data_IF_917110418881
#
_entry.id   IF_917110418881
#
_cell.length_a   1.000
_cell.length_b   1.000
_cell.length_c   1.000
_cell.angle_alpha   90.00
_cell.angle_beta   90.00
_cell.angle_gamma   90.00
#
_symmetry.space_group_name_H-M   'P 1'
#
loop_
_entity.id
_entity.type
_entity.pdbx_description
1 polymer ?
#
# COMPACT_ATOMS: atom_id res chain seq x y z
N UNK A 1 -11.19 -15.23 13.20
CA UNK A 1 -10.83 -15.62 11.77
C UNK A 1 -11.52 -17.08 12.35
N UNK A 2 -12.82 -17.39 12.11
CA UNK A 2 -13.19 -18.66 12.39
C UNK A 2 -13.90 -19.28 11.47
N UNK A 3 -13.74 -18.50 10.37
CA UNK A 3 -15.36 -18.99 8.91
C UNK A 3 -14.37 -19.43 7.62
N UNK A 4 -13.28 -20.43 8.05
CA UNK A 4 -12.68 -21.66 6.61
C UNK A 4 -11.98 -20.45 6.21
N UNK A 5 -11.52 -19.30 6.25
CA UNK A 5 -10.61 -18.19 5.95
C UNK A 5 -9.24 -18.82 5.55
N UNK A 6 -8.49 -18.72 4.65
CA UNK A 6 -7.19 -18.90 4.70
C UNK A 6 -6.93 -17.64 3.80
N UNK A 7 -6.42 -17.06 5.05
CA UNK A 7 -4.77 -15.76 4.75
C UNK A 7 -3.99 -16.06 3.46
N UNK A 8 -3.04 -15.44 2.58
CA UNK A 8 -1.57 -15.48 2.45
C UNK A 8 -0.35 -14.60 2.88
N UNK A 9 0.54 -14.81 3.43
CA UNK A 9 1.31 -14.03 3.97
C UNK A 9 2.65 -14.26 3.16
N UNK A 10 3.42 -13.16 2.87
CA UNK A 10 5.12 -13.92 2.60
C UNK A 10 5.87 -14.62 3.32
N UNK A 11 6.62 -15.13 3.17
CA UNK A 11 7.65 -16.02 3.93
C UNK A 11 8.80 -15.61 3.68
N UNK A 12 9.84 -16.03 4.48
CA UNK A 12 11.31 -15.64 4.11
C UNK A 12 11.69 -14.66 3.35
N UNK A 13 12.72 -14.72 2.42
CA UNK A 13 13.39 -13.43 2.00
C UNK A 13 12.91 -13.27 0.70
N UNK A 14 12.93 -11.90 0.05
CA UNK A 14 12.36 -11.88 -0.96
C UNK A 14 13.30 -11.36 -2.51
N UNK A 15 14.49 -11.26 -1.82
CA UNK A 15 16.06 -11.51 -2.54
C UNK A 15 16.40 -12.57 -2.88
N UNK A 16 16.40 -12.46 -4.35
CA UNK A 16 16.77 -13.96 -5.44
C UNK A 16 18.10 -14.48 -4.93
N UNK A 17 18.22 -15.78 -5.07
CA UNK A 17 19.38 -16.16 -3.90
C UNK A 17 20.25 -16.53 -2.61
N UNK A 18 18.76 -15.34 -1.76
CA UNK A 18 18.81 -16.17 -0.52
C UNK A 18 18.04 -17.08 0.31
N UNK A 19 18.29 -17.65 1.22
CA UNK A 19 17.89 -18.86 2.02
C UNK A 19 16.32 -18.03 2.33
N UNK A 20 15.42 -19.08 2.12
CA UNK A 20 14.15 -18.86 2.26
C UNK A 20 13.46 -18.85 3.08
N UNK A 21 14.10 -19.55 4.20
CA UNK A 21 14.10 -20.55 5.74
C UNK A 21 13.35 -21.24 5.70
N UNK A 22 12.68 -21.80 6.73
CA UNK A 22 11.83 -23.26 6.70
C UNK A 22 10.57 -22.64 6.46
N UNK A 23 10.22 -24.20 5.76
CA UNK A 23 8.84 -24.16 5.12
C UNK A 23 7.66 -23.25 6.15
N UNK A 24 6.87 -22.58 5.55
CA UNK A 24 5.82 -21.78 6.40
C UNK A 24 4.26 -22.29 6.23
N UNK A 25 3.71 -22.33 6.30
CA UNK A 25 2.35 -22.69 5.87
C UNK A 25 1.11 -21.82 6.77
N UNK A 26 0.16 -21.82 6.04
CA UNK A 26 -1.12 -20.61 6.61
C UNK A 26 -2.23 -21.90 7.00
N UNK A 27 -2.49 -22.07 7.88
CA UNK A 27 -3.62 -22.78 8.57
C UNK A 27 -4.75 -22.21 8.76
N UNK A 28 -6.51 -22.57 8.13
CA UNK A 28 -7.42 -22.17 8.98
C UNK A 28 -7.74 -22.09 10.47
N UNK A 29 -8.01 -21.28 10.84
CA UNK A 29 -7.61 -21.26 12.42
C UNK A 29 -8.46 -22.08 12.92
N UNK A 30 -9.78 -23.02 12.36
CA UNK A 30 -10.37 -23.94 12.70
C UNK A 30 -9.47 -25.42 12.82
N UNK A 31 -8.85 -25.59 11.92
CA UNK A 31 -7.73 -26.36 11.77
C UNK A 31 -6.84 -26.26 12.89
N UNK A 32 -6.17 -25.27 13.20
CA UNK A 32 -5.07 -24.75 14.46
C UNK A 32 -5.53 -24.84 15.21
N UNK A 33 -6.61 -24.31 15.76
CA UNK A 33 -7.48 -24.68 17.09
C UNK A 33 -7.87 -26.24 17.52
N UNK A 34 -7.76 -27.53 16.18
CA UNK A 34 -7.85 -28.10 16.75
C UNK A 34 -6.67 -28.85 17.51
N UNK A 35 -5.51 -28.73 16.52
CA UNK A 35 -3.79 -29.40 16.50
C UNK A 35 -3.70 -28.64 18.10
N UNK A 36 -3.87 -27.47 18.44
CA UNK A 36 -3.78 -26.58 19.93
C UNK A 36 -4.34 -27.70 21.09
N UNK A 37 -5.58 -28.00 20.62
CA UNK A 37 -6.47 -28.53 21.63
C UNK A 37 -6.11 -30.05 21.70
N UNK A 38 -5.95 -30.57 20.71
CA UNK A 38 -4.62 -31.80 21.06
C UNK A 38 -3.37 -31.75 21.98
N UNK A 39 -3.16 -30.83 21.91
CA UNK A 39 -1.48 -30.24 22.52
C UNK A 39 -1.92 -29.75 23.84
N UNK A 40 -3.02 -29.43 24.06
CA UNK A 40 -3.05 -28.71 25.83
C UNK A 40 -3.86 -30.04 26.44
N UNK A 41 -4.24 -31.55 25.54
CA UNK A 41 -4.60 -32.67 25.97
C UNK A 41 -3.51 -33.60 26.67
N UNK A 42 -2.01 -32.95 26.05
CA UNK A 42 -0.68 -34.05 25.55
C UNK A 42 -0.93 -35.05 24.42
N UNK A 43 -1.72 -35.09 23.64
CA UNK A 43 -1.98 -36.08 22.48
C UNK A 43 -0.78 -36.08 21.87
N UNK A 44 -0.02 -36.72 21.06
CA UNK A 44 0.76 -36.50 20.15
C UNK A 44 0.01 -36.17 18.80
N UNK A 45 0.61 -34.99 18.48
CA UNK A 45 -0.27 -34.87 16.99
C UNK A 45 1.21 -35.10 15.82
N UNK A 46 0.89 -35.41 14.79
CA UNK A 46 2.16 -35.71 13.45
C UNK A 46 0.55 -34.92 12.30
N UNK A 47 1.94 -34.23 11.88
CA UNK A 47 1.10 -33.56 10.68
C UNK A 47 1.95 -34.51 9.36
N UNK A 48 1.23 -34.67 8.48
CA UNK A 48 2.24 -34.80 7.23
C UNK A 48 2.18 -33.26 6.00
N UNK A 49 3.53 -32.70 5.62
CA UNK A 49 3.74 -31.55 4.83
C UNK A 49 3.79 -32.36 3.36
N UNK A 50 3.50 -31.47 2.42
CA UNK A 50 4.02 -32.20 1.27
C UNK A 50 3.60 -30.22 0.52
N UNK A 51 4.98 -30.35 0.18
CA UNK A 51 5.19 -28.57 -0.42
C UNK A 51 6.14 -28.83 -1.72
N UNK A 52 5.10 -28.76 -3.05
CA UNK A 52 5.48 -28.58 -4.68
C UNK A 52 5.46 -27.29 -4.59
N UNK A 53 6.70 -25.97 -4.48
CA UNK A 53 7.14 -24.75 -4.38
C UNK A 53 8.14 -24.84 -5.59
N UNK A 54 8.47 -23.65 -6.18
CA UNK A 54 9.70 -23.75 -7.33
C UNK A 54 9.59 -22.19 -7.01
N UNK A 55 11.12 -21.30 -7.30
CA UNK A 55 11.37 -20.37 -8.11
C UNK A 55 11.27 -20.79 -9.14
N UNK A 56 10.31 -19.75 -9.91
CA UNK A 56 10.70 -19.78 -11.50
C UNK A 56 11.51 -18.34 -11.53
N UNK A 57 11.98 -18.83 -12.72
CA UNK A 57 13.48 -17.60 -13.21
C UNK A 57 12.71 -16.47 -13.62
N UNK A 58 12.29 -15.94 -13.06
CA UNK A 58 11.81 -15.00 -13.69
C UNK A 58 12.17 -13.26 -13.05
N UNK A 59 13.46 -13.44 -12.47
CA UNK A 59 14.27 -12.92 -11.68
C UNK A 59 14.35 -11.61 -12.34
N UNK A 60 14.74 -11.70 -14.03
CA UNK A 60 15.05 -10.56 -14.81
C UNK A 60 13.88 -9.78 -15.54
N UNK A 61 12.51 -10.28 -15.08
CA UNK A 61 11.54 -9.51 -15.89
C UNK A 61 10.91 -7.98 -14.76
N UNK A 62 10.60 -6.95 -15.33
CA UNK A 62 10.69 -5.96 -14.71
C UNK A 62 8.85 -5.85 -14.70
N UNK A 63 9.08 -5.32 -13.50
CA UNK A 63 7.98 -5.07 -13.05
C UNK A 63 7.60 -3.36 -13.57
N UNK A 64 6.01 -3.06 -13.88
CA UNK A 64 5.79 -1.74 -14.43
C UNK A 64 5.25 -1.12 -13.63
N UNK A 65 4.93 0.05 -12.95
CA UNK A 65 3.65 1.13 -12.75
C UNK A 65 3.84 2.00 -13.89
N UNK A 66 1.68 2.41 -13.58
CA UNK A 66 1.30 2.74 -14.73
C UNK A 66 1.23 4.58 -14.07
N UNK A 67 1.36 5.35 -15.16
CA UNK A 67 1.58 6.39 -14.62
C UNK A 67 0.95 7.29 -15.71
N UNK A 68 -0.19 8.40 -15.33
CA UNK A 68 -0.98 8.88 -16.62
C UNK A 68 -1.30 10.61 -15.56
N UNK A 69 -1.40 11.46 -16.41
CA UNK A 69 -1.39 12.76 -16.19
C UNK A 69 -2.14 13.86 -16.45
N UNK A 70 -2.52 14.75 -15.77
CA UNK A 70 -3.64 15.94 -16.35
C UNK A 70 -2.71 17.38 -16.19
N UNK A 71 -1.89 17.68 -17.31
CA UNK A 71 -0.86 18.73 -17.39
C UNK A 71 -1.64 20.00 -16.35
N UNK A 72 -1.07 20.69 -15.86
CA UNK A 72 -0.83 21.95 -15.07
C UNK A 72 -1.14 22.63 -16.09
N UNK A 73 -1.94 23.97 -15.91
CA UNK A 73 -2.33 25.28 -16.85
C UNK A 73 -2.15 26.37 -16.16
N UNK A 74 -1.72 26.21 -15.05
CA UNK A 74 -1.42 27.49 -14.09
C UNK A 74 0.02 28.13 -13.75
N UNK A 75 0.09 29.22 -13.13
CA UNK A 75 2.14 29.36 -13.07
C UNK A 75 2.64 28.60 -12.40
N UNK A 76 2.16 27.54 -11.60
CA UNK A 76 2.46 25.92 -10.48
C UNK A 76 2.35 24.56 -11.38
N UNK A 77 2.18 25.43 -12.91
CA UNK A 77 2.06 23.90 -13.75
C UNK A 77 3.33 22.77 -13.81
N UNK A 78 4.73 23.12 -13.46
CA UNK A 78 5.57 22.50 -13.24
C UNK A 78 5.92 21.80 -11.61
N UNK A 79 4.77 22.26 -10.75
CA UNK A 79 4.98 21.24 -9.67
C UNK A 79 3.64 19.87 -9.86
N UNK A 80 3.96 18.99 -8.98
CA UNK A 80 3.12 17.52 -9.28
C UNK A 80 2.35 17.53 -8.00
N UNK A 81 0.52 17.38 -8.01
CA UNK A 81 0.19 16.73 -6.80
C UNK A 81 -0.25 14.82 -7.31
N UNK A 82 0.15 14.29 -6.60
CA UNK A 82 -0.12 12.90 -6.87
C UNK A 82 -1.00 12.50 -6.23
N UNK A 83 -1.77 11.23 -6.72
CA UNK A 83 -2.74 10.19 -6.61
C UNK A 83 -2.36 8.90 -6.80
N UNK A 84 -2.77 7.70 -5.94
CA UNK A 84 -2.15 6.27 -6.53
C UNK A 84 -3.37 5.55 -5.65
N UNK A 85 -2.62 4.04 -6.05
CA UNK A 85 -3.48 2.96 -5.39
C UNK A 85 -2.07 1.97 -5.85
N UNK A 86 -2.17 0.78 -5.34
CA UNK A 86 -1.41 -0.49 -6.30
C UNK A 86 -2.58 -1.49 -7.09
N UNK A 87 -1.79 -2.18 -7.97
CA UNK A 87 -2.92 -2.94 -8.96
C UNK A 87 -2.16 -4.51 -8.73
N UNK A 88 -1.21 -4.92 -7.74
CA UNK A 88 -1.08 -6.02 -7.63
C UNK A 88 -1.60 -6.50 -6.49
N UNK A 89 -1.86 -7.90 -6.21
CA UNK A 89 -2.55 -8.47 -5.39
C UNK A 89 -1.95 -9.81 -4.97
N UNK A 90 -2.59 -10.53 -3.99
CA UNK A 90 -1.77 -11.69 -3.17
C UNK A 90 -2.81 -12.84 -4.22
N UNK A 91 -2.38 -13.99 -4.61
CA UNK A 91 -3.12 -15.00 -5.84
C UNK A 91 -4.19 -15.68 -5.11
N UNK A 92 -4.33 -15.42 -4.05
CA UNK A 92 -5.67 -16.42 -3.44
C UNK A 92 -7.10 -15.66 -4.38
N UNK A 93 -7.17 -14.62 -4.41
CA UNK A 93 -8.39 -13.66 -4.73
C UNK A 93 -8.15 -13.15 -6.02
N UNK A 94 -9.23 -12.37 -6.19
CA UNK A 94 -8.91 -11.88 -7.70
C UNK A 94 -8.15 -10.08 -7.35
N UNK A 95 -8.00 -9.87 -6.11
CA UNK A 95 -7.78 -8.56 -5.92
C UNK A 95 -8.89 -7.39 -6.03
N UNK A 96 -10.42 -7.85 -5.59
CA UNK A 96 -10.84 -6.53 -6.02
C UNK A 96 -11.03 -5.66 -4.67
N UNK A 97 -10.73 -5.93 -3.80
CA UNK A 97 -11.10 -4.80 -2.92
C UNK A 97 -9.59 -4.25 -2.28
N UNK A 98 -8.34 -5.51 -2.18
CA UNK A 98 -6.69 -5.16 -2.37
C UNK A 98 -5.94 -5.26 -3.83
N UNK A 99 -6.03 -4.43 -4.26
CA UNK A 99 -6.61 -2.99 -4.45
C UNK A 99 -7.27 -2.65 -5.23
N UNK A 100 -8.02 -2.97 -6.37
CA UNK A 100 -8.75 -3.06 -7.27
C UNK A 100 -9.99 -2.21 -6.91
N UNK A 101 -10.58 -1.88 -5.83
CA UNK A 101 -11.24 -0.98 -5.28
C UNK A 101 -10.58 0.69 -5.02
N UNK A 102 -9.15 0.77 -4.71
CA UNK A 102 -8.69 2.14 -5.39
C UNK A 102 -8.25 2.46 -6.18
N UNK A 103 -7.62 1.19 -7.17
CA UNK A 103 -7.70 1.66 -8.44
C UNK A 103 -8.59 2.16 -9.45
N UNK A 104 -9.93 1.84 -8.78
CA UNK A 104 -10.70 1.77 -9.69
C UNK A 104 -11.06 3.68 -9.45
N UNK A 105 -10.80 3.86 -7.69
CA UNK A 105 -11.74 5.43 -7.41
C UNK A 105 -10.44 6.35 -7.70
N UNK A 106 -9.06 6.26 -8.05
CA UNK A 106 -8.41 7.02 -8.16
C UNK A 106 -8.60 7.73 -9.44
N UNK A 107 -8.80 6.32 -10.72
CA UNK A 107 -8.88 6.03 -12.27
C UNK A 107 -10.08 7.04 -12.34
N UNK A 108 -11.29 6.62 -11.53
CA UNK A 108 -12.37 7.53 -11.87
C UNK A 108 -12.60 8.99 -11.55
N UNK A 109 -11.80 9.20 -10.30
CA UNK A 109 -11.03 10.90 -10.06
C UNK A 109 -10.34 12.13 -10.92
N UNK A 110 -9.64 10.89 -12.03
CA UNK A 110 -8.81 11.65 -12.87
C UNK A 110 -9.55 11.49 -14.31
N UNK A 111 -10.84 11.02 -14.66
CA UNK A 111 -11.79 10.62 -15.17
C UNK A 111 -12.88 11.81 -15.32
N UNK A 112 -13.15 11.82 -14.08
CA UNK A 112 -14.04 12.99 -13.76
C UNK A 112 -13.31 14.33 -13.81
N UNK A 113 -12.25 14.64 -13.45
CA UNK A 113 -11.62 15.70 -13.33
C UNK A 113 -11.32 16.18 -14.84
N UNK A 114 -11.20 15.17 -15.95
CA UNK A 114 -11.06 15.25 -17.28
C UNK A 114 -12.46 15.72 -17.61
N UNK A 115 -13.24 14.72 -17.51
CA UNK A 115 -14.54 14.96 -18.15
C UNK A 115 -15.42 16.56 -18.10
N UNK A 116 -15.19 16.70 -16.83
CA UNK A 116 -15.22 18.57 -16.53
C UNK A 116 -14.66 19.81 -17.12
N UNK A 117 -13.62 18.98 -17.70
CA UNK A 117 -12.54 20.10 -18.11
C UNK A 117 -11.93 20.71 -17.43
N UNK A 118 -11.21 20.11 -15.95
CA UNK A 118 -10.57 20.84 -15.19
C UNK A 118 -9.38 21.38 -15.83
N UNK A 119 -8.67 22.43 -15.47
CA UNK A 119 -7.54 23.59 -15.81
C UNK A 119 -6.77 23.15 -14.62
N UNK A 120 -6.40 22.10 -13.75
CA UNK A 120 -5.69 22.30 -12.73
C UNK A 120 -4.29 23.64 -12.82
N UNK A 121 -3.80 24.02 -11.55
CA UNK A 121 -2.69 25.22 -11.54
C UNK A 121 -1.48 23.99 -11.35
N UNK A 122 -1.41 22.78 -10.61
CA UNK A 122 -0.69 21.62 -10.83
C UNK A 122 -1.09 20.88 -11.66
N UNK A 123 0.41 20.41 -12.19
CA UNK A 123 0.10 19.09 -13.12
C UNK A 123 -0.67 17.56 -11.48
N UNK A 124 -1.84 17.07 -12.51
CA UNK A 124 -2.37 16.28 -11.52
C UNK A 124 -1.77 14.06 -12.10
N UNK A 125 -1.12 13.87 -11.25
CA UNK A 125 -0.41 12.57 -11.61
C UNK A 125 -1.14 11.50 -10.97
N UNK A 126 -2.01 10.68 -11.85
CA UNK A 126 -2.00 9.54 -10.93
C UNK A 126 -1.14 8.31 -11.41
N UNK A 127 -1.14 7.45 -10.16
CA UNK A 127 -0.23 6.24 -10.10
C UNK A 127 -0.28 4.81 -10.00
N UNK A 128 -0.09 4.33 -10.80
CA UNK A 128 -1.00 2.71 -10.41
C UNK A 128 0.29 1.73 -9.87
N UNK A 129 0.55 1.46 -8.55
CA UNK A 129 1.93 0.89 -7.99
C UNK A 129 1.84 -0.47 -8.63
N UNK A 130 2.98 -1.44 -8.59
CA UNK A 130 3.40 -2.88 -8.55
C UNK A 130 4.32 -3.36 -7.70
N UNK A 131 3.72 -4.66 -7.18
CA UNK A 131 5.00 -4.88 -6.09
C UNK A 131 4.62 -4.52 -4.57
N UNK A 132 3.36 -3.66 -4.55
CA UNK A 132 2.94 -3.12 -3.00
C UNK A 132 2.95 -4.28 -1.72
N UNK A 133 2.57 -5.88 -2.60
CA UNK A 133 2.60 -7.03 -1.32
C UNK A 133 3.81 -6.94 -1.21
N UNK A 134 4.51 -7.29 -2.22
CA UNK A 134 6.19 -7.71 -1.83
C UNK A 134 6.97 -6.71 -1.17
N UNK A 135 6.21 -5.46 -0.95
CA UNK A 135 6.78 -4.62 0.10
C UNK A 135 7.41 -3.45 -0.50
N UNK A 136 6.38 -2.30 -0.75
CA UNK A 136 6.44 -1.09 -1.48
C UNK A 136 7.25 -0.72 -2.99
N UNK A 137 7.43 -2.10 -3.50
CA UNK A 137 8.61 -2.27 -4.65
C UNK A 137 8.23 -1.05 -5.54
N UNK A 138 7.50 -0.93 -5.89
CA UNK A 138 6.97 -0.19 -7.46
C UNK A 138 7.19 1.11 -6.91
N UNK A 139 6.70 1.66 -5.82
CA UNK A 139 6.69 3.05 -5.12
C UNK A 139 7.50 3.26 -4.78
N UNK A 140 8.40 3.04 -3.54
CA UNK A 140 9.51 3.06 -3.84
C UNK A 140 10.84 3.49 -4.49
N UNK A 141 10.96 2.33 -5.81
CA UNK A 141 11.61 2.38 -7.00
C UNK A 141 11.50 3.81 -7.54
N UNK A 142 10.15 4.59 -7.90
CA UNK A 142 9.48 5.60 -8.08
C UNK A 142 10.34 6.51 -7.62
N UNK A 143 9.90 6.82 -6.08
CA UNK A 143 10.76 7.72 -5.49
C UNK A 143 11.96 7.82 -5.55
N UNK A 144 12.41 6.91 -5.47
CA UNK A 144 14.15 6.95 -5.34
C UNK A 144 14.70 7.55 -7.01
N UNK A 145 14.12 6.63 -8.03
CA UNK A 145 14.61 7.20 -9.13
C UNK A 145 14.16 8.76 -9.40
N UNK A 146 12.91 9.10 -9.13
CA UNK A 146 12.22 11.03 -9.75
C UNK A 146 12.49 11.47 -8.48
N UNK A 147 12.45 11.92 -7.39
CA UNK A 147 12.38 12.53 -6.04
C UNK A 147 13.73 12.48 -5.03
N UNK A 148 14.07 11.21 -4.23
CA UNK A 148 15.04 11.39 -3.49
C UNK A 148 14.97 9.70 -3.09
N UNK A 149 16.15 9.20 -2.57
CA UNK A 149 16.83 8.16 -1.70
C UNK A 149 17.67 8.33 -0.63
N UNK A 150 17.30 7.71 0.21
CA UNK A 150 18.55 7.11 1.09
C UNK A 150 19.62 5.90 0.40
N UNK A 151 21.04 6.58 0.25
CA UNK A 151 22.03 5.31 -0.35
C UNK A 151 21.95 4.54 0.21
N UNK A 152 22.45 3.74 0.29
CA UNK A 152 22.27 1.86 0.80
C UNK A 152 23.82 2.17 1.95
N UNK A 153 23.80 1.98 3.39
CA UNK A 153 24.71 2.15 3.62
C UNK A 153 26.14 1.46 3.78
N UNK A 154 27.12 1.77 3.89
CA UNK A 154 28.26 1.45 3.86
C UNK A 154 29.04 0.40 5.17
N UNK A 155 28.63 1.03 6.19
CA UNK A 155 28.10 -0.26 7.29
C UNK A 155 27.34 -1.53 7.48
N UNK A 156 28.12 -2.44 7.63
CA UNK A 156 27.89 -3.98 7.29
C UNK A 156 26.56 -4.02 8.07
N UNK A 157 26.43 -3.53 9.38
CA UNK A 157 25.21 -4.03 10.70
C UNK A 157 24.47 -2.90 10.04
N UNK A 158 24.37 -1.88 9.46
CA UNK A 158 23.27 -1.61 9.02
C UNK A 158 22.88 -1.65 7.88
N UNK A 159 24.23 -2.56 6.74
CA UNK A 159 23.02 -3.52 5.51
C UNK A 159 22.35 -4.70 6.32
N UNK A 160 22.47 -5.25 7.35
CA UNK A 160 21.65 -6.33 7.40
C UNK A 160 20.02 -5.62 8.33
N UNK A 161 20.22 -4.52 8.41
CA UNK A 161 18.76 -4.04 8.83
C UNK A 161 18.30 -4.01 7.60
N UNK A 162 17.06 -4.46 8.06
CA UNK A 162 15.81 -4.10 6.55
C UNK A 162 15.55 -2.52 6.67
N UNK A 163 15.87 -1.36 5.87
CA UNK A 163 15.90 -0.43 5.59
C UNK A 163 15.08 0.12 5.88
N UNK A 164 13.54 -0.34 6.26
CA UNK A 164 12.80 0.58 7.47
C UNK A 164 12.95 0.55 8.87
N UNK A 165 13.90 -0.07 9.07
CA UNK A 165 14.32 -0.23 10.82
C UNK A 165 15.59 0.07 11.09
N UNK A 166 16.26 0.81 9.72
CA UNK A 166 17.84 1.16 10.07
C UNK A 166 17.79 2.52 10.87
N UNK A 167 18.60 2.97 11.58
CA UNK A 167 18.71 3.77 12.78
C UNK A 167 19.46 4.64 12.02
N UNK A 168 20.23 4.66 10.95
CA UNK A 168 21.56 5.19 10.46
C UNK A 168 21.18 4.78 9.01
N UNK A 169 19.74 6.19 8.56
CA UNK A 169 19.42 6.11 7.17
C UNK A 169 20.80 6.74 6.37
N UNK A 170 21.63 7.56 6.93
CA UNK A 170 22.74 8.43 6.26
C UNK A 170 22.33 9.83 5.52
N UNK A 171 22.76 10.22 4.52
CA UNK A 171 21.80 11.98 3.53
C UNK A 171 20.82 11.52 2.82
N UNK A 172 20.12 12.07 3.15
CA UNK A 172 19.04 11.91 1.69
C UNK A 172 19.83 12.74 0.16
N UNK A 173 19.46 11.74 -0.13
CA UNK A 173 20.17 12.48 -2.30
C UNK A 173 18.93 12.31 -2.48
N UNK A 174 18.56 13.89 -2.79
CA UNK A 174 17.12 14.51 -3.73
C UNK A 174 18.05 14.93 -5.10
N UNK A 175 16.72 14.34 -6.02
CA UNK A 175 16.68 14.79 -7.26
C UNK A 175 16.23 16.16 -7.63
N UNK A 176 16.92 16.67 -9.08
CA UNK A 176 15.69 18.04 -9.37
C UNK A 176 14.77 18.01 -9.48
N UNK A 177 13.79 16.90 -9.43
CA UNK A 177 12.13 17.13 -8.98
C UNK A 177 11.89 17.01 -7.86
N UNK A 178 12.20 16.78 -6.82
CA UNK A 178 12.31 16.42 -5.14
C UNK A 178 11.33 18.03 -4.55
N UNK A 179 11.66 18.93 -5.30
CA UNK A 179 11.40 20.17 -4.74
C UNK A 179 9.71 20.63 -5.83
N UNK A 180 9.19 19.68 -6.59
CA UNK A 180 8.35 19.58 -7.45
C UNK A 180 7.13 18.93 -6.86
N UNK A 181 7.49 17.77 -6.52
CA UNK A 181 6.08 17.17 -5.60
C UNK A 181 5.49 17.88 -4.41
N UNK A 182 4.38 18.01 -4.49
CA UNK A 182 3.58 18.60 -3.36
C UNK A 182 3.30 17.99 -2.36
N UNK A 183 2.45 16.75 -2.78
CA UNK A 183 2.20 15.68 -1.83
C UNK A 183 1.57 14.52 -3.02
N UNK A 184 1.21 13.30 -2.28
CA UNK A 184 0.40 11.81 -2.45
C UNK A 184 -0.10 11.73 -1.92
N UNK A 185 -1.53 11.23 -2.48
CA UNK A 185 -2.71 10.98 -1.81
C UNK A 185 -2.82 9.66 -2.34
N UNK A 186 -2.80 8.17 -1.30
CA UNK A 186 -2.91 7.37 -1.64
C UNK A 186 -5.09 6.44 -0.70
N UNK A 187 -4.99 5.41 -1.77
CA UNK A 187 -6.12 4.62 -0.85
C UNK A 187 -5.82 3.13 -1.00
N UNK A 188 -6.11 2.99 0.23
CA UNK A 188 -5.64 1.41 -0.02
C UNK A 188 -6.39 0.60 1.29
N UNK A 189 -7.65 0.59 1.44
CA UNK A 189 -8.19 0.15 2.97
C UNK A 189 -9.89 -0.73 2.13
N UNK A 190 -9.78 -1.24 0.85
CA UNK A 190 -10.72 -2.21 0.80
C UNK A 190 -11.80 -1.17 -0.01
N UNK A 191 -12.83 -1.46 -0.32
CA UNK A 191 -13.63 -1.12 -0.88
C UNK A 191 -14.85 0.37 -0.22
N UNK A 192 -15.07 0.37 1.20
CA UNK A 192 -15.72 1.35 2.22
C UNK A 192 -15.56 2.75 1.82
N UNK A 193 -16.67 3.22 2.36
CA UNK A 193 -16.62 5.05 2.02
C UNK A 193 -15.15 5.55 2.32
N UNK A 194 -14.44 6.56 1.87
CA UNK A 194 -13.98 7.56 2.10
C UNK A 194 -14.69 8.53 3.58
N UNK A 195 -13.99 8.26 4.69
CA UNK A 195 -14.26 9.19 6.01
C UNK A 195 -13.50 10.04 6.37
N UNK A 196 -12.31 10.12 6.18
CA UNK A 196 -11.79 11.48 6.10
C UNK A 196 -10.19 10.96 5.01
N UNK A 197 -9.14 11.49 6.28
CA UNK A 197 -7.66 11.08 5.96
C UNK A 197 -6.59 11.67 6.66
N UNK A 198 -5.66 10.41 7.20
CA UNK A 198 -4.47 10.35 7.41
C UNK A 198 -3.66 11.50 7.78
N UNK A 199 -3.40 12.77 8.34
CA UNK A 199 -2.67 13.43 8.63
C UNK A 199 -1.19 13.12 8.65
N UNK A 200 -0.43 11.73 9.35
CA UNK A 200 0.60 11.49 9.21
C UNK A 200 1.27 12.46 10.21
N UNK A 201 0.93 12.58 11.38
CA UNK A 201 1.49 13.62 12.36
C UNK A 201 1.96 14.66 12.12
N UNK A 202 1.70 15.30 11.14
CA UNK A 202 1.95 16.45 10.47
C UNK A 202 0.64 17.03 11.07
N UNK A 203 0.68 18.45 12.32
CA UNK A 203 -0.47 19.28 12.61
C UNK A 203 -0.18 20.31 11.95
N UNK A 204 0.42 20.96 11.06
CA UNK A 204 0.27 21.97 10.18
C UNK A 204 -1.00 21.65 8.86
N UNK A 205 -1.05 20.09 8.67
CA UNK A 205 -2.14 20.34 7.56
C UNK A 205 -3.46 19.72 7.79
N UNK A 206 -4.08 19.79 9.26
CA UNK A 206 -4.92 18.87 9.34
C UNK A 206 -5.75 20.35 9.40
N UNK A 207 -6.07 21.78 9.78
CA UNK A 207 -6.55 22.63 9.07
C UNK A 207 -7.03 22.52 8.01
N UNK A 208 -6.22 22.78 7.01
CA UNK A 208 -6.44 22.16 5.64
C UNK A 208 -6.98 21.28 5.18
N UNK A 209 -6.92 20.12 5.40
CA UNK A 209 -7.89 18.52 5.03
C UNK A 209 -9.23 19.05 6.22
N UNK A 210 -9.34 19.62 6.80
CA UNK A 210 -10.48 20.04 7.77
C UNK A 210 -11.29 20.82 6.70
N UNK A 211 -10.68 22.13 6.30
CA UNK A 211 -11.70 22.80 5.26
C UNK A 211 -11.93 22.37 3.85
N UNK A 212 -11.05 21.09 3.60
CA UNK A 212 -11.17 20.46 2.44
C UNK A 212 -12.91 18.88 2.50
N UNK A 213 -12.81 18.70 3.35
CA UNK A 213 -13.86 17.88 4.16
C UNK A 213 -14.83 18.52 4.05
N UNK A 214 -15.20 19.78 4.93
CA UNK A 214 -16.33 20.32 4.87
C UNK A 214 -17.39 19.95 3.80
N UNK A 215 -17.33 20.74 2.55
CA UNK A 215 -18.10 20.09 1.44
C UNK A 215 -18.93 18.69 1.36
N UNK A 216 -18.19 17.67 2.48
CA UNK A 216 -18.53 16.43 2.16
C UNK A 216 -18.87 15.78 3.79
N UNK A 217 -19.21 16.66 4.58
CA UNK A 217 -19.63 16.41 5.55
C UNK A 217 -21.04 15.75 5.81
N UNK A 218 -21.66 16.00 4.93
CA UNK A 218 -23.10 15.77 4.88
C UNK A 218 -23.20 13.82 4.20
N UNK A 219 -21.84 13.69 3.66
CA UNK A 219 -21.75 12.63 3.24
C UNK A 219 -20.65 11.44 4.31
N UNK A 220 -20.15 11.86 5.53
CA UNK A 220 -20.19 11.49 6.18
C UNK A 220 -18.67 11.52 6.12
N UNK A 221 -17.71 12.15 5.57
CA UNK A 221 -16.26 12.28 5.41
C UNK A 221 -15.73 13.53 6.40
N UNK A 222 -15.69 13.24 7.16
CA UNK A 222 -15.62 14.03 8.89
C UNK A 222 -14.18 13.67 9.22
N UNK A 223 -13.55 13.03 8.99
CA UNK A 223 -12.45 12.64 9.93
C UNK A 223 -11.15 13.10 9.45
N UNK A 224 -10.36 14.27 10.29
CA UNK A 224 -9.11 13.96 10.12
C UNK A 224 -8.01 13.42 11.40
N UNK A 225 -7.14 12.77 10.98
CA UNK A 225 -6.74 12.25 12.54
C UNK A 225 -5.38 12.03 12.23
N UNK A 226 -4.89 12.46 13.24
CA UNK A 226 -2.94 12.91 13.09
C UNK A 226 -2.54 11.61 13.07
N UNK A 227 -3.11 10.32 13.55
CA UNK A 227 -2.26 9.42 13.68
C UNK A 227 -1.44 9.38 12.46
N UNK A 228 -0.16 8.63 12.78
CA UNK A 228 0.40 8.23 11.74
C UNK A 228 -0.10 6.42 11.57
N UNK A 229 -0.43 6.69 10.16
CA UNK A 229 -0.69 4.95 9.67
C UNK A 229 0.44 4.75 8.42
N UNK A 230 0.91 3.12 8.49
CA UNK A 230 1.71 2.58 7.78
C UNK A 230 1.86 1.69 6.49
N UNK A 231 2.76 0.81 6.31
CA UNK A 231 2.24 -0.43 5.36
C UNK A 231 1.77 -0.13 4.04
N UNK A 232 1.63 1.03 3.27
CA UNK A 232 0.84 1.07 1.93
C UNK A 232 1.97 2.15 1.56
N UNK A 233 1.88 2.34 -0.01
CA UNK A 233 2.47 3.15 -0.91
C UNK A 233 2.97 4.82 -0.24
N UNK A 234 1.81 5.58 0.34
CA UNK A 234 2.13 6.61 1.22
C UNK A 234 3.42 6.86 1.92
N UNK A 235 3.91 5.78 2.59
CA UNK A 235 5.21 5.34 3.06
C UNK A 235 6.36 5.90 2.35
N UNK A 236 6.49 5.34 0.84
CA UNK A 236 7.19 5.62 0.05
C UNK A 236 7.65 7.07 -0.17
N UNK A 237 6.75 8.02 -0.26
CA UNK A 237 7.08 9.34 -0.25
C UNK A 237 7.49 9.74 1.54
N UNK A 238 6.75 9.30 2.11
CA UNK A 238 6.90 10.16 3.97
C UNK A 238 8.10 9.73 4.20
N UNK A 239 8.37 8.66 4.05
CA UNK A 239 9.66 8.60 4.38
C UNK A 239 10.96 9.42 4.01
N UNK A 240 11.06 9.68 2.37
CA UNK A 240 11.83 10.91 2.17
C UNK A 240 11.63 12.05 2.57
N UNK A 241 10.64 12.58 3.11
CA UNK A 241 10.07 13.99 3.13
C UNK A 241 9.19 14.64 2.68
N UNK A 242 8.88 13.39 1.47
CA UNK A 242 7.02 13.88 1.07
C UNK A 242 6.19 13.68 1.42
N UNK A 243 5.52 15.03 1.76
CA UNK A 243 3.83 14.86 2.37
C UNK A 243 3.15 13.41 1.49
N UNK A 244 2.78 12.55 2.66
CA UNK A 244 2.49 11.34 1.78
C UNK A 244 1.47 10.83 2.95
N UNK A 245 0.16 10.59 2.09
CA UNK A 245 -1.21 10.86 3.04
C UNK A 245 -2.29 9.52 2.87
N UNK A 246 -2.96 9.15 3.44
CA UNK A 246 -3.90 7.72 3.06
C UNK A 246 -4.93 8.19 3.62
N UNK A 247 -6.01 7.40 3.07
CA UNK A 247 -7.41 8.29 2.97
C UNK A 247 -8.26 7.21 4.37
N UNK A 248 -9.21 7.50 5.19
CA UNK A 248 -9.62 6.97 6.25
C UNK A 248 -10.42 6.40 5.56
N UNK A 249 -11.11 4.75 5.35
CA UNK A 249 -11.96 4.28 4.70
C UNK A 249 -12.99 3.17 5.48
N UNK A 250 -14.34 3.27 5.49
CA UNK A 250 -15.32 2.34 6.59
C UNK A 250 -14.43 0.69 6.32
N UNK A 251 -14.25 0.08 7.39
CA UNK A 251 -13.50 -1.11 7.49
C UNK A 251 -14.05 -2.35 7.10
N UNK A 252 -15.38 -2.07 6.76
CA UNK A 252 -16.66 -2.85 6.44
C UNK A 252 -15.90 -4.47 6.98
N UNK A 253 -16.19 -5.39 6.11
CA UNK A 253 -15.06 -6.80 5.93
C UNK A 253 -13.94 -6.86 6.13
N UNK A 254 -13.06 -5.69 5.50
CA UNK A 254 -12.10 -6.03 4.67
C UNK A 254 -10.63 -6.59 5.75
N UNK A 255 -10.20 -5.92 6.48
CA UNK A 255 -9.95 -6.64 7.80
C UNK A 255 -9.80 -7.65 8.25
N UNK A 256 -11.22 -8.16 8.44
CA UNK A 256 -11.42 -9.15 9.33
C UNK A 256 -11.75 -10.57 8.08
N UNK A 257 -12.19 -10.28 6.95
CA UNK A 257 -12.42 -11.33 5.86
C UNK A 257 -11.60 -11.14 4.43
N UNK A 258 -11.31 -10.33 4.22
CA UNK A 258 -11.06 -9.97 2.52
C UNK A 258 -9.68 -9.92 2.65
N UNK A 259 -9.04 -8.98 3.20
CA UNK A 259 -7.15 -8.55 3.09
C UNK A 259 -6.73 -9.87 3.11
N UNK A 260 -6.03 -9.99 2.42
CA UNK A 260 -4.99 -11.16 1.94
C UNK A 260 -5.40 -12.43 2.40
N UNK A 261 -6.88 -12.48 1.89
CA UNK A 261 -7.64 -13.72 1.96
C UNK A 261 -8.21 -14.37 0.48
N UNK A 262 -9.17 -15.39 0.57
CA UNK A 262 -9.02 -16.24 -1.17
C UNK A 262 -11.14 -15.30 -1.23
N UNK A 263 -10.72 -14.60 -0.14
CA UNK A 263 -12.46 -13.65 0.07
C UNK A 263 -12.37 -12.53 -0.33
N UNK A 264 -10.71 -12.23 -1.11
CA UNK A 264 -10.83 -10.93 -1.91
C UNK A 264 -11.21 -10.92 -3.19
N UNK A 265 -12.63 -10.45 -3.23
CA UNK A 265 -13.29 -11.29 -4.82
C UNK A 265 -13.90 -9.96 -4.71
N UNK A 266 -14.75 -9.60 -6.10
CA UNK A 266 -15.74 -8.84 -6.08
C UNK A 266 -17.14 -8.91 -5.24
N UNK A 267 -17.37 -10.28 -5.19
CA UNK A 267 -18.69 -10.31 -4.27
C UNK A 267 -18.55 -9.98 -2.98
N UNK A 268 -17.15 -9.33 -2.39
CA UNK A 268 -17.36 -8.69 -0.92
C UNK A 268 -17.18 -6.69 -1.72
N UNK A 269 -16.54 -6.56 -2.73
CA UNK A 269 -16.69 -5.11 -3.20
C UNK A 269 -17.64 -4.21 -3.25
N UNK A 270 -18.18 -3.49 -2.20
CA UNK A 270 -19.15 -2.80 -1.81
C UNK A 270 -19.22 -1.59 -2.50
N UNK A 271 -20.25 -1.15 -3.26
CA UNK A 271 -20.78 -0.51 -4.40
C UNK A 271 -21.67 0.60 -3.67
N UNK A 272 -20.57 1.78 -3.08
CA UNK A 272 -20.94 2.87 -2.44
C UNK A 272 -21.38 4.20 -2.87
#
# INVERSE_FOLDING_TARGET
>A
WNDGIVRVMGGGSRKAGESVGVPALVMMAEHYNTVMRALDRKETVKLRVNVDARFLDDANKPGYNTIAEIPGTGPNKNEVVMLGAHMDSWHTGSGANDNGAGVAVMMEAVRILKAVGARPNRTIRVALWTGEEQGLIGSQAYVAKHFAAYPEPTDPAQKAIPAAFRTNKGKLVRTGDYEKITAYFNLDNGSGKIRGIYAQENLAIAPIFEDWLKPWNDVGATIVTQRNTGSTDHVSFDRVGIPGFQFVQDQLDYFSHVHHTHLDVQDHAVAD
#
